data_IF_195902808776
#
_entry.id   IF_195902808776
#
_cell.length_a   1.000
_cell.length_b   1.000
_cell.length_c   1.000
_cell.angle_alpha   90.00
_cell.angle_beta   90.00
_cell.angle_gamma   90.00
#
_symmetry.space_group_name_H-M   'P 1'
#
loop_
_entity.id
_entity.type
_entity.pdbx_description
1 polymer ?
#
# COMPACT_ATOMS: atom_id res chain seq x y z
N UNK A 1 -49.04 -10.13 83.07
CA UNK A 1 -49.35 -8.96 83.63
C UNK A 1 -48.43 -7.89 83.53
N UNK A 2 -48.36 -7.05 82.67
CA UNK A 2 -48.05 -5.88 82.66
C UNK A 2 -46.96 -5.36 82.63
N UNK A 3 -46.24 -4.29 81.61
CA UNK A 3 -47.11 -3.47 80.94
C UNK A 3 -46.14 -2.44 79.85
N UNK A 4 -47.31 -2.34 78.57
CA UNK A 4 -46.47 -1.51 77.81
C UNK A 4 -46.45 0.22 78.45
N UNK A 5 -45.33 1.35 78.07
CA UNK A 5 -45.61 2.21 77.01
C UNK A 5 -44.80 2.31 76.53
N UNK A 6 -44.87 2.65 75.17
CA UNK A 6 -44.30 3.76 74.26
C UNK A 6 -43.25 5.17 74.56
N UNK A 7 -42.44 5.14 74.33
CA UNK A 7 -42.33 6.76 73.53
C UNK A 7 -41.20 7.02 72.68
N UNK A 8 -41.61 7.48 71.57
CA UNK A 8 -41.25 7.89 70.22
C UNK A 8 -39.91 8.78 70.59
N UNK A 9 -38.99 8.55 69.80
CA UNK A 9 -37.67 9.90 69.32
C UNK A 9 -37.17 9.13 67.99
N UNK A 10 -37.46 9.88 66.72
CA UNK A 10 -37.00 9.82 65.56
C UNK A 10 -35.27 10.53 65.69
N UNK A 11 -34.35 9.42 65.64
CA UNK A 11 -33.28 10.12 65.51
C UNK A 11 -33.04 9.77 63.75
N UNK A 12 -32.83 10.77 63.12
CA UNK A 12 -32.28 10.68 61.72
C UNK A 12 -30.66 10.41 61.37
N UNK A 13 -30.11 9.01 60.88
CA UNK A 13 -29.31 8.20 60.55
C UNK A 13 -28.99 9.06 59.59
N UNK A 14 -28.16 10.07 59.02
CA UNK A 14 -27.50 10.50 57.94
C UNK A 14 -26.61 9.16 57.52
N UNK A 15 -27.27 8.80 56.40
CA UNK A 15 -26.33 7.32 55.84
C UNK A 15 -24.89 8.27 54.99
N UNK A 16 -23.91 8.18 55.46
CA UNK A 16 -23.12 9.08 54.60
C UNK A 16 -22.73 7.92 53.03
N UNK A 17 -23.44 8.29 52.42
CA UNK A 17 -22.85 7.71 51.10
C UNK A 17 -21.05 8.39 50.94
N UNK A 18 -20.32 7.00 51.11
CA UNK A 18 -19.02 7.50 50.84
C UNK A 18 -19.46 7.14 48.96
N UNK A 19 -19.33 8.04 47.97
CA UNK A 19 -19.02 7.99 46.62
C UNK A 19 -17.30 7.78 46.41
N UNK A 20 -17.26 6.34 46.17
CA UNK A 20 -15.93 5.97 45.47
C UNK A 20 -16.19 6.82 44.46
N UNK A 21 -14.96 7.36 43.81
CA UNK A 21 -15.00 7.77 42.64
C UNK A 21 -14.18 6.62 42.03
N UNK A 22 -14.65 5.70 41.06
CA UNK A 22 -13.71 5.18 41.06
C UNK A 22 -12.87 6.24 39.60
N UNK A 23 -11.93 6.51 39.62
CA UNK A 23 -11.55 6.77 38.59
C UNK A 23 -11.03 5.95 37.88
N UNK A 24 -11.72 6.20 36.38
CA UNK A 24 -11.46 5.19 34.95
C UNK A 24 -9.71 5.84 34.66
N UNK A 25 -8.80 5.13 34.71
CA UNK A 25 -7.44 5.50 34.33
C UNK A 25 -7.98 5.14 32.80
N UNK A 26 -8.51 6.04 32.38
CA UNK A 26 -8.39 5.53 30.43
C UNK A 26 -7.04 6.06 30.64
N UNK A 27 -6.60 4.87 29.90
CA UNK A 27 -5.21 4.79 29.28
C UNK A 27 -5.28 5.75 27.78
N UNK A 28 -4.33 6.42 27.76
CA UNK A 28 -4.22 7.38 26.94
C UNK A 28 -4.63 6.81 25.26
N UNK A 29 -5.44 6.26 24.58
CA UNK A 29 -5.88 5.76 23.61
C UNK A 29 -5.04 6.61 22.51
N UNK A 30 -3.77 6.23 22.01
CA UNK A 30 -2.96 6.32 21.13
C UNK A 30 -3.59 6.35 19.60
N UNK A 31 -4.37 7.37 19.70
CA UNK A 31 -5.19 7.41 18.40
C UNK A 31 -4.12 8.38 17.22
N UNK A 32 -3.23 7.65 17.11
CA UNK A 32 -2.25 7.63 15.79
C UNK A 32 -3.52 7.75 14.23
N UNK A 33 -4.29 9.01 14.44
CA UNK A 33 -4.61 9.15 12.94
C UNK A 33 -3.57 8.46 11.70
N UNK A 34 -3.75 8.79 11.00
CA UNK A 34 -2.98 8.15 9.93
C UNK A 34 -3.00 9.26 9.33
N UNK A 35 -1.64 9.94 9.11
CA UNK A 35 -1.25 11.20 9.15
C UNK A 35 -1.29 11.10 6.99
N UNK A 36 -2.36 11.53 6.62
CA UNK A 36 -2.08 11.90 5.37
C UNK A 36 -1.35 12.51 4.59
N UNK A 37 0.00 12.09 4.22
CA UNK A 37 1.15 12.61 3.45
C UNK A 37 1.01 12.69 2.06
N UNK A 38 -0.63 13.45 1.73
CA UNK A 38 -0.89 13.44 0.35
C UNK A 38 0.14 13.98 -0.32
N UNK A 39 0.61 13.35 -1.60
CA UNK A 39 0.80 13.74 -2.80
C UNK A 39 2.25 13.93 -2.95
N UNK A 40 3.65 13.89 -1.71
CA UNK A 40 4.69 13.97 -1.87
C UNK A 40 5.30 12.60 -2.30
N UNK A 41 6.14 12.98 -3.18
CA UNK A 41 6.63 12.21 -4.26
C UNK A 41 8.33 11.60 -3.64
N UNK A 42 8.05 10.23 -3.42
CA UNK A 42 9.02 9.75 -2.66
C UNK A 42 10.33 9.84 -3.33
N UNK A 43 11.46 9.72 -3.01
CA UNK A 43 12.39 9.33 -3.45
C UNK A 43 13.03 8.24 -2.32
N UNK A 44 13.35 6.98 -3.09
CA UNK A 44 14.03 5.58 -2.64
C UNK A 44 15.37 5.55 -1.78
N UNK A 45 15.35 5.29 -0.95
CA UNK A 45 16.81 5.13 -0.55
C UNK A 45 18.02 4.50 -1.08
N UNK A 46 19.14 4.23 -1.37
CA UNK A 46 19.93 3.09 -1.71
C UNK A 46 19.80 2.17 -0.80
N UNK A 47 19.45 0.54 -1.58
CA UNK A 47 19.63 -0.38 -1.20
C UNK A 47 20.55 -1.12 -1.41
N UNK A 48 21.66 -0.90 -0.56
CA UNK A 48 22.90 -0.89 -0.13
C UNK A 48 23.26 -2.77 0.27
N UNK A 49 23.92 -3.19 -0.19
CA UNK A 49 23.68 -5.05 0.16
C UNK A 49 24.69 -4.94 1.61
N UNK A 50 25.67 -3.88 2.20
CA UNK A 50 25.75 -3.65 3.77
C UNK A 50 24.82 -3.41 4.86
N UNK A 51 23.49 -3.15 4.02
CA UNK A 51 22.38 -3.37 4.76
C UNK A 51 21.26 -4.10 4.77
N UNK A 52 21.81 -5.16 3.47
CA UNK A 52 20.74 -6.42 3.27
C UNK A 52 20.72 -7.31 4.35
N UNK A 53 19.44 -7.39 4.91
CA UNK A 53 19.15 -8.65 5.76
C UNK A 53 18.55 -10.03 5.53
N UNK A 54 17.21 -9.62 4.70
CA UNK A 54 16.63 -10.45 3.86
C UNK A 54 15.80 -10.70 2.89
N UNK A 55 15.22 -11.63 2.22
CA UNK A 55 14.18 -11.46 0.89
C UNK A 55 15.30 -11.44 -0.19
N UNK A 56 14.28 -10.78 -0.91
CA UNK A 56 15.00 -10.84 -2.33
C UNK A 56 15.72 -9.29 -2.39
N UNK A 57 16.39 -8.90 -3.13
CA UNK A 57 17.25 -8.07 -2.77
C UNK A 57 16.92 -7.04 -4.07
N UNK A 58 16.21 -6.26 -3.75
CA UNK A 58 15.54 -4.95 -4.47
C UNK A 58 16.83 -3.87 -4.72
N UNK A 59 15.83 -2.80 -5.53
CA UNK A 59 16.77 -1.34 -6.15
C UNK A 59 15.82 -0.56 -6.25
N UNK A 60 15.84 0.79 -5.90
CA UNK A 60 14.63 1.77 -6.06
C UNK A 60 14.08 2.45 -7.52
N UNK A 61 14.69 1.36 -8.53
CA UNK A 61 14.26 1.28 -9.81
C UNK A 61 13.52 -0.04 -9.67
N UNK A 62 13.26 -1.04 -9.03
CA UNK A 62 12.89 -2.12 -8.62
C UNK A 62 11.17 -1.97 -8.30
N UNK A 63 11.41 -0.71 -7.35
CA UNK A 63 10.09 -0.21 -6.67
C UNK A 63 9.09 0.96 -7.56
N UNK A 64 9.77 1.19 -8.75
CA UNK A 64 8.96 2.12 -9.22
C UNK A 64 8.00 1.27 -9.96
N UNK A 65 6.64 2.20 -9.80
CA UNK A 65 5.67 1.54 -10.67
C UNK A 65 5.16 0.67 -9.50
N UNK A 66 5.30 0.01 -8.37
CA UNK A 66 4.94 -0.68 -7.59
C UNK A 66 3.70 0.28 -6.64
N UNK A 67 2.71 -0.63 -5.75
CA UNK A 67 2.46 0.04 -4.25
C UNK A 67 3.64 -0.88 -3.56
N UNK A 68 3.84 0.34 -2.84
CA UNK A 68 5.10 -0.32 -1.57
C UNK A 68 4.70 -0.23 -0.10
N UNK A 69 4.43 -0.68 0.71
CA UNK A 69 4.25 -1.20 2.12
C UNK A 69 5.92 -1.18 3.09
N UNK A 70 5.98 0.22 3.02
CA UNK A 70 7.24 0.46 3.74
C UNK A 70 7.42 0.58 5.48
N UNK A 71 7.72 -1.07 6.02
CA UNK A 71 7.50 -0.79 7.62
C UNK A 71 8.86 -0.86 8.46
N UNK A 72 8.74 0.30 9.22
CA UNK A 72 9.80 0.71 10.15
C UNK A 72 9.51 -0.29 11.24
N UNK A 73 10.77 -1.10 11.54
CA UNK A 73 10.26 -2.13 12.74
C UNK A 73 11.45 -2.59 13.21
N UNK A 74 11.62 -3.60 14.52
CA UNK A 74 12.68 -3.76 15.56
C UNK A 74 12.68 -5.29 15.57
N UNK A 75 13.31 -6.09 16.11
CA UNK A 75 13.06 -7.41 16.74
C UNK A 75 12.84 -7.62 18.27
N UNK A 76 13.22 -6.48 18.83
CA UNK A 76 12.56 -6.43 20.09
C UNK A 76 11.13 -5.39 20.58
N UNK A 77 10.33 -5.15 19.38
CA UNK A 77 9.14 -4.48 19.56
C UNK A 77 7.95 -5.46 19.32
N UNK A 78 7.42 -5.91 20.13
CA UNK A 78 6.48 -6.70 20.27
C UNK A 78 5.49 -6.70 19.69
N UNK A 79 4.79 -5.27 19.36
CA UNK A 79 3.71 -4.89 18.21
C UNK A 79 4.05 -4.94 16.64
N UNK A 80 5.56 -4.86 16.41
CA UNK A 80 6.20 -4.99 14.82
C UNK A 80 6.02 -6.40 15.14
N UNK A 81 6.40 -8.03 15.84
CA UNK A 81 6.34 -9.33 15.80
C UNK A 81 5.20 -9.63 15.12
N UNK A 82 3.77 -8.59 16.25
CA UNK A 82 2.80 -9.38 15.98
C UNK A 82 1.93 -8.95 14.68
N UNK A 83 2.54 -7.98 13.76
CA UNK A 83 2.34 -7.11 12.30
C UNK A 83 3.18 -7.75 11.29
N UNK A 84 3.85 -8.78 11.54
CA UNK A 84 4.68 -9.62 10.40
C UNK A 84 4.60 -10.54 9.97
N UNK A 85 3.11 -11.17 10.77
CA UNK A 85 2.30 -12.66 9.64
C UNK A 85 0.95 -11.76 8.82
N UNK A 86 0.41 -11.03 9.23
CA UNK A 86 -0.34 -10.18 8.40
C UNK A 86 0.64 -9.40 7.08
N UNK A 87 1.70 -8.93 7.24
CA UNK A 87 2.40 -8.12 6.30
C UNK A 87 2.69 -9.16 4.91
N UNK A 88 3.22 -10.24 5.57
CA UNK A 88 3.60 -11.63 4.72
C UNK A 88 2.08 -11.89 3.88
N UNK A 89 0.97 -12.07 4.88
CA UNK A 89 -0.11 -12.57 4.19
C UNK A 89 -0.54 -11.39 2.97
N UNK A 90 -0.52 -9.85 3.21
CA UNK A 90 -0.19 -9.03 1.86
C UNK A 90 0.74 -9.14 0.73
N UNK A 91 1.69 -9.39 1.45
CA UNK A 91 2.64 -9.57 0.22
C UNK A 91 2.22 -10.77 -0.82
N UNK A 92 2.06 -11.83 0.25
CA UNK A 92 1.40 -13.12 -0.62
C UNK A 92 0.15 -12.86 -1.76
N UNK A 93 -0.62 -12.27 -1.30
CA UNK A 93 -2.07 -11.68 -1.76
C UNK A 93 -1.53 -11.00 -3.15
N UNK A 94 -0.72 -9.78 -2.94
CA UNK A 94 -0.78 -8.85 -3.81
C UNK A 94 0.70 -8.87 -4.51
N UNK A 95 1.73 -9.44 -4.62
CA UNK A 95 2.99 -9.22 -4.88
C UNK A 95 2.79 -9.64 -6.85
N UNK A 96 2.14 -10.61 -6.92
CA UNK A 96 1.78 -10.68 -8.32
C UNK A 96 0.88 -9.46 -8.87
N UNK A 97 0.27 -8.41 -8.28
CA UNK A 97 -0.52 -7.17 -8.58
C UNK A 97 0.13 -6.09 -8.54
N UNK A 98 1.70 -6.12 -8.63
CA UNK A 98 2.70 -4.99 -8.48
C UNK A 98 2.75 -4.16 -6.97
N UNK A 99 2.48 -5.43 -6.06
CA UNK A 99 3.06 -4.61 -4.69
C UNK A 99 3.82 -5.09 -4.14
N UNK A 100 4.14 -4.24 -2.77
CA UNK A 100 5.40 -5.24 -1.74
C UNK A 100 5.87 -4.63 -0.77
N UNK A 101 5.70 -5.20 0.12
CA UNK A 101 6.37 -4.72 1.68
C UNK A 101 8.01 -4.56 1.34
N UNK A 102 8.02 -3.53 2.23
CA UNK A 102 10.21 -3.77 2.21
C UNK A 102 9.74 -3.22 3.61
N UNK A 103 10.74 -4.19 4.48
CA UNK A 103 10.74 -3.75 5.87
C UNK A 103 12.26 -3.06 6.20
N UNK A 104 12.18 -1.83 7.33
CA UNK A 104 13.32 -1.39 7.93
C UNK A 104 13.86 -1.77 8.38
N UNK A 105 15.03 -2.69 9.47
CA UNK A 105 14.99 -3.02 10.90
C UNK A 105 15.38 -1.58 11.44
N UNK A 106 15.22 -1.30 12.34
CA UNK A 106 16.20 0.36 12.69
C UNK A 106 16.49 -0.22 14.03
N UNK A 107 16.27 -1.30 15.00
CA UNK A 107 17.19 -1.64 16.43
C UNK A 107 18.92 -2.34 15.62
N UNK A 108 19.71 -2.93 16.47
CA UNK A 108 20.53 -3.51 15.98
C UNK A 108 20.80 -4.17 15.70
N UNK A 109 21.53 -4.47 14.88
CA UNK A 109 21.95 -6.17 13.87
C UNK A 109 22.11 -7.22 14.72
N UNK A 110 21.19 -8.08 15.08
CA UNK A 110 21.40 -9.19 15.51
C UNK A 110 21.66 -10.75 14.60
N UNK A 111 22.22 -11.56 14.59
CA UNK A 111 21.89 -13.29 14.44
C UNK A 111 20.64 -13.49 14.58
N UNK A 112 19.45 -13.09 15.33
CA UNK A 112 18.60 -13.02 15.85
C UNK A 112 17.09 -13.01 14.72
N UNK A 113 17.54 -11.84 14.23
CA UNK A 113 16.52 -10.65 13.38
C UNK A 113 16.60 -11.75 12.14
N UNK A 114 17.48 -12.27 11.60
CA UNK A 114 17.83 -13.03 10.25
C UNK A 114 16.66 -14.33 11.28
N UNK A 115 17.19 -15.22 11.74
CA UNK A 115 16.93 -16.30 12.35
C UNK A 115 15.11 -16.16 12.45
N UNK A 116 14.49 -15.47 12.98
CA UNK A 116 13.28 -14.70 12.77
C UNK A 116 12.60 -14.33 11.99
N UNK A 117 12.94 -13.86 10.48
CA UNK A 117 12.52 -13.66 9.58
C UNK A 117 12.31 -15.23 8.51
N UNK A 118 13.10 -15.70 8.82
CA UNK A 118 13.49 -17.42 8.29
C UNK A 118 12.43 -18.16 8.85
N UNK A 119 12.09 -18.64 10.49
CA UNK A 119 11.00 -18.88 11.04
C UNK A 119 9.80 -18.56 11.20
N UNK A 120 9.91 -17.63 10.92
CA UNK A 120 8.37 -16.64 10.19
C UNK A 120 7.94 -17.03 8.99
N UNK A 121 8.72 -17.56 7.67
CA UNK A 121 8.78 -17.72 6.60
C UNK A 121 8.56 -15.89 5.64
N UNK A 122 9.16 -15.41 6.27
CA UNK A 122 8.94 -13.88 5.79
C UNK A 122 9.60 -14.00 4.39
N UNK A 123 9.00 -13.83 3.47
CA UNK A 123 9.47 -13.18 1.96
C UNK A 123 9.60 -12.22 1.49
N UNK A 124 9.17 -11.06 1.74
CA UNK A 124 9.48 -9.82 1.49
C UNK A 124 11.17 -8.84 1.57
N UNK A 125 11.59 -7.77 0.97
CA UNK A 125 12.77 -8.07 1.58
C UNK A 125 12.77 -7.02 2.58
N UNK A 126 13.99 -7.21 3.67
CA UNK A 126 14.49 -6.76 4.71
C UNK A 126 15.79 -6.02 4.35
N UNK A 127 15.68 -5.07 5.09
CA UNK A 127 17.31 -4.24 5.21
C UNK A 127 17.52 -3.45 6.73
N UNK A 128 18.58 -3.16 6.66
CA UNK A 128 18.73 -2.27 8.11
C UNK A 128 19.04 -0.53 7.84
N UNK A 129 17.95 -0.04 8.56
CA UNK A 129 18.37 1.26 9.14
C UNK A 129 18.15 2.20 7.47
N UNK A 130 16.94 1.37 6.97
CA UNK A 130 16.76 2.42 5.39
C UNK A 130 15.97 3.40 6.39
N UNK A 131 16.09 4.87 5.47
CA UNK A 131 14.88 5.70 5.50
C UNK A 131 14.38 6.14 3.81
N UNK A 132 12.92 7.09 4.39
CA UNK A 132 12.11 7.68 3.46
C UNK A 132 12.33 8.78 3.78
N UNK A 133 13.00 9.80 3.03
CA UNK A 133 13.63 11.21 3.82
C UNK A 133 11.72 11.90 3.91
N UNK A 134 11.16 12.06 3.17
CA UNK A 134 9.69 12.45 2.54
C UNK A 134 8.66 12.10 3.74
N UNK A 135 8.81 10.94 4.46
CA UNK A 135 7.81 10.11 5.18
C UNK A 135 8.93 9.07 6.69
N UNK A 136 9.65 10.09 7.15
CA UNK A 136 10.65 9.54 7.96
C UNK A 136 9.41 9.11 9.38
N UNK A 137 10.43 7.80 10.09
CA UNK A 137 9.46 7.50 11.49
C UNK A 137 9.56 8.33 11.99
N UNK A 138 8.88 9.30 12.98
CA UNK A 138 8.47 10.22 14.12
C UNK A 138 9.42 9.59 15.28
N UNK A 139 10.17 8.21 15.24
CA UNK A 139 10.21 7.62 16.70
C UNK A 139 9.95 6.61 17.11
N UNK A 140 8.70 6.13 16.69
CA UNK A 140 8.10 5.06 17.44
C UNK A 140 7.17 4.03 16.81
N UNK A 141 8.07 2.72 17.01
CA UNK A 141 8.10 1.78 16.42
C UNK A 141 6.73 0.72 16.71
N UNK A 142 5.43 -0.10 15.88
CA UNK A 142 6.11 0.02 14.25
C UNK A 142 5.35 1.52 13.80
N UNK A 143 6.22 1.64 12.30
CA UNK A 143 5.58 2.94 12.03
C UNK A 143 5.31 2.34 10.43
N UNK A 144 4.47 2.71 9.60
CA UNK A 144 4.68 2.41 8.10
C UNK A 144 4.26 3.63 6.91
N UNK A 145 4.80 3.39 6.15
CA UNK A 145 4.33 4.73 5.00
C UNK A 145 3.77 3.66 4.33
N UNK A 146 2.61 3.61 2.97
CA UNK A 146 2.02 3.62 2.11
C UNK A 146 2.35 4.29 1.13
N UNK A 147 3.01 4.07 0.32
CA UNK A 147 3.31 4.82 -1.43
C UNK A 147 2.61 4.09 -2.53
N UNK A 148 2.20 5.08 -3.32
CA UNK A 148 1.13 4.44 -4.70
C UNK A 148 1.51 4.11 -5.41
N UNK A 149 1.61 3.64 -6.62
CA UNK A 149 2.48 3.20 -7.53
C UNK A 149 2.92 4.11 -8.67
N UNK A 150 2.37 5.64 -8.22
CA UNK A 150 3.18 6.55 -9.00
C UNK A 150 4.20 7.53 -7.98
N UNK A 151 4.56 6.02 -7.35
CA UNK A 151 5.49 6.98 -6.25
C UNK A 151 5.43 8.22 -5.11
N UNK A 152 4.12 8.35 -4.74
CA UNK A 152 3.39 9.42 -3.87
C UNK A 152 2.99 8.71 -2.84
N UNK A 153 3.31 9.24 -1.41
CA UNK A 153 3.29 8.75 -0.07
C UNK A 153 1.54 9.31 -0.09
N UNK A 154 0.81 7.95 0.05
CA UNK A 154 -0.49 7.63 0.72
C UNK A 154 -0.90 7.67 1.97
N UNK A 155 -0.11 7.22 2.74
CA UNK A 155 -0.39 7.87 4.11
C UNK A 155 0.71 7.25 4.88
N UNK A 156 0.88 7.55 6.33
CA UNK A 156 1.51 7.16 7.00
C UNK A 156 1.23 7.40 8.55
N UNK A 157 1.71 6.27 8.72
CA UNK A 157 1.34 6.06 10.76
C UNK A 157 1.32 4.65 11.06
N UNK A 158 0.51 4.14 12.09
CA UNK A 158 0.51 3.10 12.45
C UNK A 158 0.16 1.78 11.56
N UNK A 159 1.12 0.43 11.30
CA UNK A 159 0.55 0.10 10.68
C UNK A 159 -0.85 -0.65 10.18
N UNK A 160 -1.74 -1.03 11.18
CA UNK A 160 -3.01 -1.81 10.94
C UNK A 160 -4.07 -1.08 10.51
N UNK A 161 -3.59 0.52 10.91
CA UNK A 161 -4.40 1.61 10.32
C UNK A 161 -4.65 1.63 7.98
N UNK A 162 -3.47 1.47 7.95
CA UNK A 162 -3.02 1.33 6.49
C UNK A 162 -3.68 -0.12 5.87
N UNK A 163 -3.43 -0.96 6.71
CA UNK A 163 -3.68 -2.57 5.53
C UNK A 163 -4.98 -2.11 4.67
N UNK A 164 -6.13 -1.95 4.60
CA UNK A 164 -7.35 -1.66 4.42
C UNK A 164 -7.19 -0.20 2.78
N UNK A 165 -6.02 0.29 2.85
CA UNK A 165 -5.63 1.39 2.15
C UNK A 165 -4.96 0.32 0.63
N UNK A 166 -4.02 -0.49 1.47
CA UNK A 166 -3.33 -1.40 0.25
C UNK A 166 -4.34 -2.02 -0.69
N UNK A 167 -5.22 -2.38 -0.63
CA UNK A 167 -5.99 -3.15 -1.34
C UNK A 167 -6.68 -1.83 -2.65
N UNK A 168 -7.14 -0.85 -2.06
CA UNK A 168 -7.72 0.09 -2.37
C UNK A 168 -6.51 0.49 -3.72
N UNK A 169 -5.29 0.91 -3.09
CA UNK A 169 -4.41 1.32 -4.07
C UNK A 169 -3.73 0.04 -5.21
N UNK A 170 -3.37 -1.03 -4.78
CA UNK A 170 -3.54 -1.93 -5.27
C UNK A 170 -4.27 -1.80 -6.55
N UNK A 171 -5.56 -1.80 -6.61
CA UNK A 171 -7.33 -2.06 -7.43
C UNK A 171 -6.76 -0.77 -8.53
N UNK A 172 -6.28 0.72 -7.43
CA UNK A 172 -6.00 1.60 -8.28
C UNK A 172 -4.93 1.46 -9.36
N UNK A 173 -4.10 0.67 -8.95
CA UNK A 173 -2.94 0.46 -10.05
C UNK A 173 -3.16 -0.64 -10.62
N UNK A 174 -3.54 -1.44 -10.64
CA UNK A 174 -4.74 -2.62 -11.94
C UNK A 174 -5.24 -1.91 -12.63
N UNK A 175 -5.62 -0.99 -12.09
CA UNK A 175 -6.97 -0.14 -13.35
C UNK A 175 -6.48 0.88 -14.09
N UNK A 176 -4.89 1.87 -13.21
CA UNK A 176 -4.38 2.50 -14.44
C UNK A 176 -5.70 3.60 -14.15
N UNK A 177 -6.30 3.77 -13.71
CA UNK A 177 -7.14 5.42 -13.56
C UNK A 177 -6.93 6.57 -12.97
N UNK A 178 -7.08 7.58 -13.26
CA UNK A 178 -7.21 8.58 -12.87
C UNK A 178 -7.41 8.95 -11.37
N UNK A 179 -6.82 9.55 -10.01
CA UNK A 179 -7.72 9.42 -9.36
C UNK A 179 -7.94 11.00 -8.96
N UNK A 180 -9.30 11.17 -9.27
CA UNK A 180 -9.99 12.11 -8.50
C UNK A 180 -10.59 12.76 -6.99
N UNK A 181 -10.23 11.70 -6.39
CA UNK A 181 -10.38 11.41 -4.82
C UNK A 181 -9.42 13.10 -4.31
N UNK A 182 -8.70 13.62 -4.69
CA UNK A 182 -8.22 14.75 -4.18
C UNK A 182 -9.01 15.82 -4.19
N UNK A 183 -9.87 16.04 -4.93
CA UNK A 183 -10.57 17.23 -5.68
C UNK A 183 -11.88 17.45 -5.17
N UNK A 184 -12.35 18.31 -4.55
CA UNK A 184 -13.62 18.81 -3.84
C UNK A 184 -14.85 19.04 -5.26
N UNK A 185 -15.43 17.87 -5.84
CA UNK A 185 -16.11 17.81 -6.51
C UNK A 185 -17.69 18.14 -6.05
N UNK A 186 -18.15 19.01 -6.80
CA UNK A 186 -19.51 19.55 -6.76
C UNK A 186 -20.55 19.13 -8.28
N UNK A 187 -20.06 19.90 -9.38
CA UNK A 187 -20.63 20.02 -10.40
C UNK A 187 -20.16 18.60 -11.29
N UNK A 188 -19.28 18.43 -10.74
CA UNK A 188 -18.41 17.03 -11.80
C UNK A 188 -18.50 15.73 -10.77
N UNK A 189 -19.12 15.91 -10.36
CA UNK A 189 -19.11 14.46 -9.33
C UNK A 189 -19.61 13.33 -9.86
N UNK A 190 -20.70 13.53 -10.88
CA UNK A 190 -20.81 12.00 -11.47
C UNK A 190 -19.98 11.72 -12.59
N UNK A 191 -19.27 12.98 -13.42
CA UNK A 191 -17.87 12.56 -13.96
C UNK A 191 -17.03 11.64 -13.60
N UNK A 192 -16.61 12.14 -12.38
CA UNK A 192 -15.87 11.50 -11.54
C UNK A 192 -15.92 10.07 -11.53
N UNK A 193 -17.42 9.65 -10.97
CA UNK A 193 -17.97 8.45 -10.90
C UNK A 193 -17.92 7.38 -12.15
N UNK A 194 -18.50 8.28 -13.20
CA UNK A 194 -18.15 7.74 -14.54
C UNK A 194 -16.61 7.29 -15.31
N UNK A 195 -15.63 8.15 -14.54
CA UNK A 195 -14.37 8.06 -14.94
C UNK A 195 -13.33 6.74 -14.03
N UNK A 196 -14.10 6.74 -13.13
CA UNK A 196 -13.60 6.01 -12.18
C UNK A 196 -13.91 4.33 -12.28
N UNK A 197 -14.90 4.53 -12.64
CA UNK A 197 -15.89 3.11 -12.81
C UNK A 197 -15.67 2.34 -14.08
N UNK A 198 -15.73 3.24 -15.08
CA UNK A 198 -15.31 2.31 -17.03
C UNK A 198 -14.18 2.54 -17.22
N UNK A 199 -13.45 3.39 -16.63
CA UNK A 199 -11.59 3.23 -17.60
C UNK A 199 -12.08 4.00 -19.27
N UNK A 200 -13.20 3.78 -19.72
CA UNK A 200 -12.73 4.19 -21.56
C UNK A 200 -13.09 5.09 -21.42
N UNK A 201 -12.13 5.72 -22.75
CA UNK A 201 -12.17 6.72 -23.03
C UNK A 201 -12.16 8.26 -22.52
N UNK A 202 -11.14 8.52 -20.97
CA UNK A 202 -11.47 9.32 -20.21
C UNK A 202 -10.83 10.15 -21.14
N UNK A 203 -10.01 10.96 -21.73
CA UNK A 203 -9.63 11.77 -22.71
C UNK A 203 -11.15 12.65 -23.30
N UNK A 204 -11.74 11.79 -23.72
CA UNK A 204 -12.97 12.41 -24.43
C UNK A 204 -13.69 13.11 -23.47
N UNK A 205 -14.10 12.96 -22.35
CA UNK A 205 -14.51 13.26 -21.19
C UNK A 205 -13.99 14.42 -20.80
N UNK A 206 -12.75 14.76 -20.93
CA UNK A 206 -11.46 15.36 -20.14
C UNK A 206 -11.93 16.77 -21.12
N UNK A 207 -11.67 16.71 -22.70
CA UNK A 207 -11.22 17.59 -23.83
C UNK A 207 -12.11 18.66 -23.42
N UNK A 208 -13.61 18.53 -22.92
CA UNK A 208 -14.60 20.03 -23.04
C UNK A 208 -14.46 20.22 -22.05
N UNK A 209 -13.72 20.07 -20.57
CA UNK A 209 -13.69 20.95 -19.52
C UNK A 209 -12.73 21.70 -19.63
N UNK A 210 -11.52 21.45 -20.73
CA UNK A 210 -10.11 22.60 -20.70
C UNK A 210 -10.43 23.45 -21.17
N UNK A 211 -12.12 23.61 -22.47
CA UNK A 211 -12.41 24.63 -22.68
C UNK A 211 -13.17 25.69 -21.93
N UNK A 212 -13.45 25.06 -20.34
CA UNK A 212 -13.80 26.04 -19.10
C UNK A 212 -13.20 26.72 -18.44
N UNK A 213 -12.16 27.37 -19.58
CA UNK A 213 -11.14 28.41 -18.31
C UNK A 213 -11.62 29.31 -17.16
N UNK A 214 -12.45 29.55 -17.26
CA UNK A 214 -13.32 30.64 -15.71
C UNK A 214 -14.18 29.60 -15.16
N UNK A 215 -14.38 27.64 -15.10
CA UNK A 215 -14.55 27.26 -14.27
C UNK A 215 -13.14 26.15 -13.23
N UNK A 216 -13.41 26.65 -12.22
CA UNK A 216 -12.50 26.60 -11.01
C UNK A 216 -12.55 24.96 -10.53
N UNK A 217 -13.54 24.39 -10.31
CA UNK A 217 -13.55 22.91 -10.68
C UNK A 217 -13.02 21.85 -11.82
N UNK A 218 -13.73 22.47 -13.19
CA UNK A 218 -13.30 22.14 -14.51
C UNK A 218 -11.83 22.02 -14.39
N UNK A 219 -10.55 23.06 -14.39
CA UNK A 219 -9.33 23.40 -14.06
C UNK A 219 -8.86 22.37 -12.89
N UNK A 220 -9.47 22.20 -11.68
CA UNK A 220 -9.08 21.28 -10.87
C UNK A 220 -9.02 19.35 -11.44
N UNK A 221 -10.15 19.33 -12.26
CA UNK A 221 -10.41 18.65 -12.69
C UNK A 221 -9.51 17.90 -13.94
N UNK A 222 -8.99 18.46 -14.71
CA UNK A 222 -7.94 18.74 -16.05
C UNK A 222 -6.39 18.55 -15.27
N UNK A 223 -6.48 19.40 -14.25
CA UNK A 223 -5.15 19.18 -13.88
C UNK A 223 -4.92 18.02 -13.33
N UNK A 224 -5.83 17.61 -12.36
CA UNK A 224 -5.68 16.27 -11.79
C UNK A 224 -5.19 15.04 -12.80
N UNK A 225 -6.07 15.06 -14.05
CA UNK A 225 -6.22 14.42 -15.37
C UNK A 225 -4.40 14.43 -15.45
N UNK A 226 -4.11 15.35 -15.84
CA UNK A 226 -2.41 15.96 -15.80
C UNK A 226 -1.65 15.36 -15.28
N UNK A 227 -1.91 15.78 -14.24
CA UNK A 227 -0.94 14.53 -13.31
C UNK A 227 -0.91 13.25 -12.86
N UNK A 228 -1.99 12.26 -13.01
CA UNK A 228 -2.66 10.91 -13.26
C UNK A 228 -1.58 10.92 -14.77
N UNK A 229 -2.00 11.56 -15.53
CA UNK A 229 -1.26 10.53 -16.89
C UNK A 229 0.26 11.04 -17.13
N UNK A 230 0.88 12.51 -16.15
CA UNK A 230 2.29 11.90 -15.88
C UNK A 230 2.82 11.23 -15.46
N UNK A 231 1.87 10.79 -13.91
CA UNK A 231 2.31 9.65 -13.56
C UNK A 231 2.48 8.18 -14.04
N UNK A 232 1.14 8.07 -15.13
CA UNK A 232 1.32 6.81 -15.86
C UNK A 232 2.43 6.82 -16.59
N UNK A 233 2.96 8.00 -17.72
CA UNK A 233 3.84 7.76 -18.53
C UNK A 233 5.14 7.42 -17.56
N UNK A 234 5.36 8.06 -16.41
CA UNK A 234 6.61 7.70 -15.67
C UNK A 234 6.40 6.26 -15.25
N UNK A 235 5.25 5.33 -14.91
CA UNK A 235 5.37 4.28 -14.23
C UNK A 235 5.57 3.35 -15.51
N UNK A 236 5.19 3.58 -16.89
CA UNK A 236 5.19 3.34 -18.18
C UNK A 236 6.63 3.25 -18.07
N UNK A 237 7.14 4.03 -17.98
CA UNK A 237 8.60 4.01 -18.45
C UNK A 237 9.57 3.02 -17.39
N UNK A 238 9.23 3.48 -16.46
CA UNK A 238 10.05 2.79 -15.17
C UNK A 238 9.72 0.97 -15.30
N UNK A 239 8.50 0.93 -15.75
CA UNK A 239 8.49 -0.58 -16.28
C UNK A 239 8.61 -1.57 -17.61
N UNK A 240 9.21 -0.53 -18.20
CA UNK A 240 9.43 -1.45 -19.29
C UNK A 240 10.91 -2.08 -19.32
N UNK A 241 12.01 -1.75 -18.60
CA UNK A 241 13.08 -2.39 -18.29
C UNK A 241 12.79 -3.11 -16.66
N UNK A 242 12.13 -3.18 -15.94
CA UNK A 242 11.93 -3.46 -14.56
C UNK A 242 11.22 -4.87 -14.72
N UNK A 243 9.84 -4.62 -15.39
CA UNK A 243 8.58 -5.60 -15.93
C UNK A 243 7.77 -5.66 -16.83
N UNK A 244 8.73 -6.11 -18.43
CA UNK A 244 8.60 -5.61 -19.57
C UNK A 244 6.97 -6.15 -19.71
N UNK A 245 6.35 -7.59 -19.18
CA UNK A 245 4.84 -7.90 -19.12
C UNK A 245 3.71 -7.16 -18.26
N UNK A 246 3.87 -6.52 -17.03
CA UNK A 246 3.40 -6.14 -16.53
C UNK A 246 3.04 -4.82 -17.46
N UNK A 247 4.50 -3.61 -17.92
CA UNK A 247 4.26 -2.54 -19.13
C UNK A 247 3.69 -2.74 -19.93
N UNK A 248 3.38 -4.18 -20.79
CA UNK A 248 2.47 -4.19 -22.13
C UNK A 248 1.01 -4.13 -21.17
N UNK A 249 0.73 -5.09 -20.19
CA UNK A 249 -0.86 -4.80 -19.57
C UNK A 249 -0.93 -3.36 -19.37
N UNK A 250 -0.09 -2.68 -18.55
CA UNK A 250 -0.38 -1.37 -17.51
C UNK A 250 -0.54 -0.48 -19.47
N UNK A 251 -0.15 -0.50 -20.35
CA UNK A 251 0.49 0.11 -21.13
C UNK A 251 -1.12 -0.28 -22.55
N UNK A 252 -1.60 -1.23 -22.48
CA UNK A 252 -3.09 -1.75 -22.73
C UNK A 252 -4.48 -1.01 -22.21
N UNK A 253 -4.37 -1.35 -21.11
CA UNK A 253 -5.12 -0.55 -19.95
C UNK A 253 -5.57 1.24 -20.36
N UNK A 254 -4.17 1.58 -20.40
CA UNK A 254 -3.70 2.87 -20.79
C UNK A 254 -4.66 3.41 -22.09
N UNK A 255 -4.23 3.30 -22.93
CA UNK A 255 -4.47 3.46 -24.30
C UNK A 255 -6.01 2.74 -24.36
N UNK A 256 -6.58 1.85 -24.10
CA UNK A 256 -8.38 2.18 -23.63
C UNK A 256 -8.88 3.46 -22.79
N UNK A 257 -7.71 4.10 -21.65
CA UNK A 257 -8.74 5.11 -21.16
C UNK A 257 -8.01 6.67 -21.82
N UNK A 258 -7.21 6.24 -22.44
CA UNK A 258 -6.29 7.81 -23.36
C UNK A 258 -6.02 7.44 -24.43
N UNK A 259 -6.76 7.34 -25.65
CA UNK A 259 -6.06 6.59 -27.05
C UNK A 259 -5.20 7.39 -27.89
N UNK A 260 -5.37 8.71 -27.66
CA UNK A 260 -4.84 10.00 -28.78
C UNK A 260 -2.88 9.88 -28.16
N UNK A 261 -2.26 8.90 -26.63
CA UNK A 261 -1.29 9.74 -26.16
C UNK A 261 0.03 8.08 -27.05
N UNK A 262 0.23 9.44 -28.20
CA UNK A 262 1.66 8.43 -28.90
C UNK A 262 2.40 7.44 -28.37
N UNK A 263 3.43 7.92 -26.64
CA UNK A 263 3.98 7.42 -26.01
C UNK A 263 3.75 5.92 -25.97
N UNK A 264 2.54 5.96 -25.82
CA UNK A 264 1.95 4.42 -25.24
C UNK A 264 1.92 3.56 -26.78
N UNK A 265 2.11 3.93 -27.56
CA UNK A 265 1.78 3.48 -28.92
C UNK A 265 3.45 2.66 -29.13
N UNK A 266 4.69 3.71 -29.02
CA UNK A 266 5.99 3.59 -28.88
C UNK A 266 6.44 2.38 -27.93
N UNK A 267 6.04 2.77 -26.63
CA UNK A 267 6.50 2.07 -25.61
C UNK A 267 5.88 0.47 -25.94
N UNK A 268 4.84 0.18 -26.43
CA UNK A 268 4.26 -1.16 -26.91
C UNK A 268 5.28 -1.49 -27.87
N UNK A 269 4.99 -0.74 -29.36
CA UNK A 269 6.00 -1.36 -30.24
C UNK A 269 7.46 -1.69 -30.17
N UNK A 270 7.64 -0.98 -29.03
CA UNK A 270 9.47 -1.33 -28.40
C UNK A 270 9.80 -2.67 -27.24
N UNK A 271 8.67 -2.82 -27.08
CA UNK A 271 8.48 -4.13 -25.63
C UNK A 271 8.04 -5.50 -26.50
N UNK A 272 7.08 -5.34 -27.77
CA UNK A 272 6.65 -6.14 -28.52
C UNK A 272 8.10 -6.66 -29.51
N UNK A 273 8.96 -5.98 -30.00
CA UNK A 273 10.00 -6.35 -30.74
C UNK A 273 10.74 -6.92 -29.79
N UNK A 274 11.19 -7.22 -28.15
CA UNK A 274 11.64 -7.90 -27.04
C UNK A 274 11.46 -9.48 -27.38
N UNK A 275 12.48 -9.96 -27.92
CA UNK A 275 12.50 -11.31 -28.31
C UNK A 275 12.63 -12.10 -26.93
N UNK A 276 12.70 -11.67 -26.23
CA UNK A 276 12.75 -12.31 -24.64
C UNK A 276 11.52 -12.31 -23.95
N UNK A 277 10.06 -11.53 -24.23
CA UNK A 277 8.88 -11.37 -23.71
C UNK A 277 8.05 -12.49 -23.79
N UNK A 278 8.19 -13.09 -24.98
CA UNK A 278 7.63 -15.06 -25.63
C UNK A 278 7.67 -14.99 -24.19
N UNK A 279 9.19 -15.82 -23.64
CA UNK A 279 9.71 -16.68 -22.37
C UNK A 279 9.48 -16.06 -21.16
N UNK A 280 9.30 -14.83 -20.90
CA UNK A 280 8.82 -14.18 -19.81
C UNK A 280 7.20 -14.58 -19.13
N UNK A 281 6.65 -14.18 -20.53
CA UNK A 281 5.20 -14.24 -20.72
C UNK A 281 4.97 -16.28 -19.93
N UNK A 282 5.78 -17.00 -20.81
CA UNK A 282 5.54 -18.18 -20.35
C UNK A 282 5.99 -18.85 -18.67
N UNK A 283 6.56 -18.29 -18.09
CA UNK A 283 7.52 -18.44 -17.09
C UNK A 283 6.25 -17.71 -16.36
N UNK A 284 5.90 -16.31 -16.37
CA UNK A 284 4.83 -16.09 -15.41
C UNK A 284 3.52 -16.69 -14.97
N UNK A 285 3.39 -17.22 -16.50
CA UNK A 285 2.07 -18.32 -16.10
C UNK A 285 2.24 -19.36 -15.41
N UNK A 286 3.40 -19.72 -15.72
CA UNK A 286 4.28 -20.97 -14.65
C UNK A 286 4.22 -20.38 -13.40
N UNK A 287 4.32 -19.70 -12.99
CA UNK A 287 4.71 -18.98 -11.73
C UNK A 287 3.00 -18.75 -10.95
N UNK A 288 2.68 -18.06 -11.95
CA UNK A 288 0.87 -17.75 -11.58
C UNK A 288 0.19 -19.72 -11.30
N UNK A 289 0.49 -20.26 -12.27
CA UNK A 289 -0.01 -21.78 -11.96
C UNK A 289 0.15 -22.17 -10.28
N UNK A 290 1.65 -22.09 -10.28
CA UNK A 290 2.28 -22.36 -9.17
C UNK A 290 1.28 -21.94 -8.04
N UNK A 291 1.68 -20.75 -7.97
CA UNK A 291 1.47 -19.52 -6.50
C UNK A 291 -0.56 -19.83 -6.85
N UNK A 292 -1.34 -20.64 -7.58
CA UNK A 292 -3.17 -20.94 -7.47
C UNK A 292 -2.90 -22.34 -6.81
N UNK A 293 -1.85 -23.11 -6.98
CA UNK A 293 -2.08 -24.41 -6.23
C UNK A 293 -1.51 -24.37 -4.83
N UNK A 294 -0.60 -23.46 -4.78
CA UNK A 294 0.29 -22.67 -3.41
C UNK A 294 -1.42 -22.78 -2.15
N UNK A 295 -1.69 -21.61 -3.17
CA UNK A 295 -2.98 -20.62 -2.31
C UNK A 295 -4.53 -22.07 -2.36
N UNK A 296 -4.46 -23.28 -3.34
CA UNK A 296 -5.16 -24.12 -2.60
C UNK A 296 -4.72 -25.75 -1.70
N UNK A 297 -3.91 -24.38 -0.75
CA UNK A 297 -3.42 -25.84 0.17
C UNK A 297 -2.41 -26.74 -0.73
N UNK A 298 -1.98 -26.84 -2.06
CA UNK A 298 -1.37 -27.84 -2.48
C UNK A 298 0.19 -27.80 -2.77
N UNK A 299 0.73 -29.12 -2.69
CA UNK A 299 2.22 -29.02 -2.65
C UNK A 299 2.90 -28.51 -3.44
N UNK A 300 3.79 -27.69 -3.85
CA UNK A 300 4.67 -27.54 -4.80
C UNK A 300 5.74 -28.84 -4.86
N UNK A 301 5.35 -29.33 -5.71
CA UNK A 301 6.72 -30.81 -5.86
C UNK A 301 7.80 -29.75 -6.72
N UNK A 302 9.22 -30.79 -6.62
CA UNK A 302 10.04 -30.26 -7.12
C UNK A 302 10.59 -29.84 -9.05
N UNK A 303 9.95 -30.93 -8.94
CA UNK A 303 9.96 -30.74 -10.74
C UNK A 303 9.22 -29.64 -11.03
N UNK A 304 7.95 -29.28 -10.58
CA UNK A 304 7.27 -27.55 -10.93
C UNK A 304 8.32 -26.82 -10.76
N UNK A 305 9.19 -26.72 -10.00
CA UNK A 305 10.12 -25.45 -9.48
C UNK A 305 11.46 -25.67 -10.83
N UNK A 306 11.99 -26.95 -10.72
CA UNK A 306 12.60 -27.35 -12.17
C UNK A 306 12.03 -26.44 -13.49
N UNK A 307 11.55 -26.85 -13.50
CA UNK A 307 10.23 -26.36 -15.22
C UNK A 307 10.22 -24.42 -15.24
N UNK A 308 10.35 -23.77 -14.02
CA UNK A 308 10.96 -22.83 -14.13
C UNK A 308 12.00 -22.26 -14.80
N UNK A 309 12.96 -22.86 -14.34
CA UNK A 309 14.57 -22.95 -15.13
C UNK A 309 14.92 -23.38 -16.26
N UNK A 310 14.31 -24.03 -16.91
CA UNK A 310 14.63 -25.04 -18.01
C UNK A 310 14.04 -23.68 -19.12
N UNK A 311 12.50 -22.50 -18.47
CA UNK A 311 12.00 -22.09 -19.83
C UNK A 311 12.90 -20.66 -19.75
#
# INVERSE_FOLDING_TARGET
MENVPSFFHMRTLTTLFLAGTLAAVTAPAYIHAAETGKGVKVTYPAFDDSKYIHGPKITASSLKGKVVFFEYWGINCPPCIASMPHLQELQDKYQSKGFTVVGSHRQGLSPRVKQFLEEKNISFPVYQGLDIPAASCPGGLPHAVLIGANGKVVAKGYPPELYDLVKKEVLKAERGLPILEDVELNKYKSLAKTVVSNGNNIESKITPLRKKTDDEEAQAVCAAFDDWLGDAKDMVQAQISTNPLEAVSAITRLKTAVPSVKEFDEALATLKANKDLPKLADINKKISALEQRKAKGRKIAEADLKSLTQA
#
